data_IF_049841398674
#
_entry.id   IF_049841398674
#
_cell.length_a   1.000
_cell.length_b   1.000
_cell.length_c   1.000
_cell.angle_alpha   90.00
_cell.angle_beta   90.00
_cell.angle_gamma   90.00
#
_symmetry.space_group_name_H-M   'P 1'
#
loop_
_entity.id
_entity.type
_entity.pdbx_description
1 polymer ?
#
# COMPACT_ATOMS: atom_id res chain seq x y z
N UNK A 1 42.86 -5.03 -6.50
CA UNK A 1 41.88 -3.60 -6.66
C UNK A 1 42.15 -2.51 -5.30
N UNK A 2 42.42 -1.36 -5.53
CA UNK A 2 42.77 -0.64 -4.46
C UNK A 2 40.75 -0.60 -4.13
N UNK A 3 40.07 -0.60 -2.92
CA UNK A 3 39.10 -0.31 -2.51
C UNK A 3 39.16 1.62 -2.76
N UNK A 4 38.53 2.19 -3.46
CA UNK A 4 37.99 3.50 -3.80
C UNK A 4 37.23 3.95 -2.30
N UNK A 5 37.93 4.80 -1.60
CA UNK A 5 38.08 5.13 -0.72
C UNK A 5 37.00 6.35 -0.57
N UNK A 6 35.86 6.18 0.06
CA UNK A 6 34.54 6.99 0.14
C UNK A 6 35.14 8.53 0.43
N UNK A 7 34.71 9.53 -0.41
CA UNK A 7 35.06 10.64 0.21
C UNK A 7 34.77 11.41 1.26
N UNK A 8 35.26 12.10 2.24
CA UNK A 8 34.82 12.58 3.75
C UNK A 8 34.67 14.34 3.60
N UNK A 9 34.17 14.00 4.51
CA UNK A 9 34.28 15.80 4.91
C UNK A 9 35.82 16.77 5.47
N UNK A 10 36.86 15.71 5.56
CA UNK A 10 38.14 15.93 5.83
C UNK A 10 38.55 16.64 3.97
N UNK A 11 38.27 15.82 3.26
CA UNK A 11 38.98 15.70 1.82
C UNK A 11 38.26 16.98 1.22
N UNK A 12 37.03 17.32 1.52
CA UNK A 12 36.32 18.17 0.85
C UNK A 12 37.00 20.05 1.71
N UNK A 13 37.43 19.67 3.09
CA UNK A 13 37.81 20.92 4.26
C UNK A 13 38.98 20.71 3.35
N UNK A 14 40.06 20.29 3.19
CA UNK A 14 41.20 20.37 2.91
C UNK A 14 41.29 20.51 1.09
N UNK A 15 40.22 20.43 0.24
CA UNK A 15 39.95 20.82 -0.90
C UNK A 15 39.82 22.11 -1.49
N UNK A 16 38.92 22.50 -0.31
CA UNK A 16 38.69 24.15 -0.29
C UNK A 16 39.82 25.28 0.73
N UNK A 17 40.68 24.72 1.36
CA UNK A 17 41.04 25.40 2.29
C UNK A 17 40.08 26.45 3.60
N UNK A 18 39.31 25.27 4.18
CA UNK A 18 38.49 25.60 5.26
C UNK A 18 38.42 24.15 6.49
N UNK A 19 37.83 24.78 7.37
CA UNK A 19 37.76 23.25 8.67
C UNK A 19 36.33 22.30 7.97
N UNK A 20 36.98 21.30 8.63
CA UNK A 20 35.36 20.22 8.74
C UNK A 20 34.23 20.75 9.65
N UNK A 21 34.48 22.01 10.59
CA UNK A 21 33.52 22.51 11.43
C UNK A 21 32.29 23.42 10.15
N UNK A 22 33.20 24.04 9.18
CA UNK A 22 32.93 24.82 8.21
C UNK A 22 32.26 23.90 7.17
N UNK A 23 32.68 23.05 6.61
CA UNK A 23 32.04 22.15 5.52
C UNK A 23 30.71 21.42 6.42
N UNK A 24 30.53 21.22 7.34
CA UNK A 24 29.60 20.82 8.56
C UNK A 24 28.43 20.88 8.61
N UNK A 25 28.49 22.79 8.90
CA UNK A 25 27.96 23.44 9.39
C UNK A 25 27.49 24.33 7.87
N UNK A 26 28.37 24.23 6.52
CA UNK A 26 27.73 24.53 5.20
C UNK A 26 26.64 23.46 5.15
N UNK A 27 26.69 22.25 5.71
CA UNK A 27 26.01 20.60 5.10
C UNK A 27 24.56 21.12 6.07
N UNK A 28 24.42 21.64 6.89
CA UNK A 28 23.49 21.71 7.96
C UNK A 28 22.66 23.29 7.98
N UNK A 29 23.48 24.21 7.84
CA UNK A 29 22.91 25.60 7.90
C UNK A 29 23.56 26.23 6.57
N UNK A 30 23.28 26.14 5.45
CA UNK A 30 24.08 26.90 4.39
C UNK A 30 24.27 28.10 4.39
N UNK A 31 22.98 29.09 4.86
CA UNK A 31 23.15 30.62 5.09
C UNK A 31 24.24 31.30 6.22
N UNK A 32 24.68 30.49 7.11
CA UNK A 32 25.16 30.60 7.92
C UNK A 32 27.10 30.14 7.45
N UNK A 33 26.91 30.05 6.23
CA UNK A 33 28.54 30.38 5.52
C UNK A 33 28.43 31.20 4.53
N UNK A 34 29.42 32.29 4.42
CA UNK A 34 29.72 33.17 3.37
C UNK A 34 29.61 32.24 2.19
N UNK A 35 28.73 33.37 0.93
CA UNK A 35 28.97 33.26 0.06
C UNK A 35 29.53 32.86 -1.09
N UNK A 36 30.91 32.82 -0.99
CA UNK A 36 32.38 32.73 -1.92
C UNK A 36 32.36 31.21 -0.91
N UNK A 37 32.58 31.15 0.44
CA UNK A 37 32.51 29.72 1.06
C UNK A 37 31.67 28.52 0.68
N UNK A 38 30.50 28.85 0.31
CA UNK A 38 29.71 28.30 -0.07
C UNK A 38 29.59 27.56 -1.44
N UNK A 39 29.84 28.75 -2.37
CA UNK A 39 30.23 28.15 -3.73
C UNK A 39 31.25 27.36 -3.80
N UNK A 40 32.49 27.61 -3.01
CA UNK A 40 33.90 26.87 -3.12
C UNK A 40 33.23 25.19 -2.51
N UNK A 41 32.87 24.99 -1.38
CA UNK A 41 32.31 23.97 -0.81
C UNK A 41 31.25 23.07 -1.98
N UNK A 42 30.66 23.92 -2.52
CA UNK A 42 29.20 23.23 -3.33
C UNK A 42 30.26 22.50 -4.78
N UNK A 43 30.83 23.41 -5.42
CA UNK A 43 31.93 22.82 -6.26
C UNK A 43 32.86 21.50 -5.79
N UNK A 44 33.35 21.29 -4.74
CA UNK A 44 34.25 20.12 -4.25
C UNK A 44 33.59 19.25 -3.78
N UNK A 45 32.20 19.31 -3.35
CA UNK A 45 31.06 18.60 -3.26
C UNK A 45 31.28 17.47 -4.74
N UNK A 46 30.52 18.28 -5.14
CA UNK A 46 30.45 17.86 -6.89
C UNK A 46 31.48 17.02 -7.91
N UNK A 47 32.43 18.02 -7.19
CA UNK A 47 33.81 17.12 -7.99
C UNK A 47 34.55 16.17 -7.57
N UNK A 48 34.26 15.83 -5.87
CA UNK A 48 34.81 14.81 -4.79
C UNK A 48 33.67 13.55 -5.49
N UNK A 49 32.51 13.86 -5.20
CA UNK A 49 31.31 13.05 -5.44
C UNK A 49 31.11 12.65 -4.02
N UNK A 50 31.05 13.54 -3.19
CA UNK A 50 30.75 13.46 -1.83
C UNK A 50 29.04 13.26 -1.46
N UNK A 51 29.33 12.42 -0.82
CA UNK A 51 27.88 11.80 -0.53
C UNK A 51 27.67 12.22 1.11
N UNK A 52 26.91 13.21 1.82
CA UNK A 52 27.26 13.51 3.31
C UNK A 52 26.61 11.99 3.81
N UNK A 53 27.39 11.60 5.07
CA UNK A 53 26.79 10.86 5.95
C UNK A 53 25.83 11.01 6.98
N UNK A 54 24.58 10.48 6.78
CA UNK A 54 23.76 10.98 8.08
C UNK A 54 23.91 10.31 9.51
N UNK A 55 24.47 9.23 9.79
CA UNK A 55 24.91 8.26 10.69
C UNK A 55 25.25 9.66 12.02
N UNK A 56 26.02 10.46 12.23
CA UNK A 56 26.04 11.36 12.79
C UNK A 56 24.65 12.24 13.12
N UNK A 57 24.10 12.54 12.36
CA UNK A 57 22.89 12.93 12.43
C UNK A 57 21.91 12.37 13.16
N UNK A 58 21.86 11.08 12.91
CA UNK A 58 21.04 9.98 13.72
C UNK A 58 21.40 9.93 15.50
N UNK A 59 22.76 9.71 15.75
CA UNK A 59 23.20 9.87 16.70
C UNK A 59 22.89 11.07 17.60
N UNK A 60 22.78 12.50 17.24
CA UNK A 60 22.67 13.46 17.64
C UNK A 60 21.52 14.49 17.49
N UNK A 61 20.37 13.86 16.91
CA UNK A 61 19.20 14.42 16.58
C UNK A 61 18.13 13.56 16.84
N UNK A 62 18.03 12.57 16.92
CA UNK A 62 17.67 11.40 17.22
C UNK A 62 16.55 10.95 16.21
N UNK A 63 16.66 11.54 14.58
CA UNK A 63 15.68 11.68 13.94
C UNK A 63 16.17 11.73 12.64
N UNK A 64 16.05 10.12 11.90
CA UNK A 64 16.42 9.33 10.90
C UNK A 64 16.09 10.44 8.99
N UNK A 65 15.13 10.49 9.36
CA UNK A 65 14.20 11.51 8.37
C UNK A 65 13.90 9.74 7.03
N UNK A 66 13.40 8.82 8.06
CA UNK A 66 13.03 7.75 6.96
C UNK A 66 11.55 7.33 7.15
N UNK A 67 11.02 7.16 6.72
CA UNK A 67 9.54 6.00 7.18
C UNK A 67 9.70 4.81 6.34
N UNK A 68 9.42 4.11 7.42
CA UNK A 68 9.22 2.29 7.10
C UNK A 68 7.73 2.17 6.07
N UNK A 69 7.55 1.86 4.90
CA UNK A 69 6.38 1.37 4.27
C UNK A 69 6.63 -0.28 4.15
N UNK A 70 5.83 -0.91 5.30
CA UNK A 70 5.17 -2.44 4.38
C UNK A 70 4.45 -2.42 3.87
N UNK A 71 4.14 -3.56 2.32
CA UNK A 71 3.62 -3.73 1.62
C UNK A 71 3.20 -5.25 1.67
N UNK A 72 2.37 -5.95 0.78
CA UNK A 72 2.29 -7.91 1.44
C UNK A 72 3.35 -7.67 0.06
N UNK A 73 3.14 -7.00 -0.89
CA UNK A 73 3.62 -7.88 -2.51
C UNK A 73 4.30 -6.81 -3.33
N UNK A 74 4.93 -6.00 -4.10
CA UNK A 74 5.48 -5.68 -4.78
C UNK A 74 5.24 -5.64 -6.30
N UNK A 75 4.57 -6.44 -6.52
CA UNK A 75 3.73 -7.35 -7.51
C UNK A 75 2.25 -6.44 -7.94
N UNK A 76 1.95 -6.52 -6.91
CA UNK A 76 0.47 -6.35 -6.65
C UNK A 76 0.18 -4.99 -6.88
N UNK A 77 -0.81 -4.52 -7.98
CA UNK A 77 -0.52 -2.95 -8.54
C UNK A 77 -1.94 -2.20 -7.69
N UNK A 78 -2.35 -2.49 -6.81
CA UNK A 78 -3.03 -1.50 -5.75
C UNK A 78 -1.61 -0.81 -4.58
N UNK A 79 -1.29 -1.31 -4.55
CA UNK A 79 0.19 -0.42 -3.94
C UNK A 79 0.90 0.48 -4.43
N UNK A 80 1.34 0.18 -6.05
CA UNK A 80 1.94 1.22 -6.50
C UNK A 80 1.29 2.87 -5.98
N UNK A 81 0.22 3.14 -6.67
CA UNK A 81 -0.51 4.34 -6.00
C UNK A 81 -0.84 5.08 -4.61
N UNK A 82 -0.62 3.99 -3.75
CA UNK A 82 -0.75 4.02 -2.41
C UNK A 82 0.85 4.73 -1.61
N UNK A 83 2.06 4.10 -2.54
CA UNK A 83 3.01 3.96 -2.44
C UNK A 83 3.39 6.12 -3.11
N UNK A 84 2.99 6.00 -3.83
CA UNK A 84 3.18 6.96 -4.60
C UNK A 84 2.77 8.29 -3.88
N UNK A 85 1.03 8.21 -3.57
CA UNK A 85 0.51 8.97 -2.67
C UNK A 85 1.28 9.61 -1.55
N UNK A 86 2.02 8.32 -0.82
CA UNK A 86 3.10 8.46 0.80
C UNK A 86 4.19 9.23 0.13
N UNK A 87 4.22 9.08 -0.72
CA UNK A 87 6.15 9.79 -1.42
C UNK A 87 5.35 11.26 -1.66
N UNK A 88 4.59 11.49 -2.46
CA UNK A 88 3.98 12.79 -2.75
C UNK A 88 3.98 13.96 -1.74
N UNK A 89 3.66 13.26 -0.25
CA UNK A 89 3.61 14.08 0.67
C UNK A 89 4.98 14.26 2.07
N UNK A 90 5.58 12.94 1.42
CA UNK A 90 6.90 12.66 2.68
C UNK A 90 7.96 13.24 1.99
N UNK A 91 8.08 13.02 0.46
CA UNK A 91 9.20 13.62 -0.20
C UNK A 91 9.68 14.82 0.48
N UNK A 92 8.50 16.25 0.01
CA UNK A 92 8.68 17.24 -0.17
C UNK A 92 9.24 17.88 1.69
N UNK A 93 8.72 16.87 3.09
CA UNK A 93 8.61 17.34 4.13
C UNK A 93 10.06 16.66 4.50
N UNK A 94 11.15 16.13 3.39
CA UNK A 94 12.43 15.49 3.44
C UNK A 94 13.00 14.40 3.45
N UNK A 95 11.41 13.03 4.28
CA UNK A 95 11.54 12.04 4.73
C UNK A 95 12.09 11.10 3.12
N UNK A 96 12.39 10.10 3.70
CA UNK A 96 12.87 9.43 2.19
C UNK A 96 12.17 7.66 2.89
N UNK A 97 11.50 7.31 1.82
CA UNK A 97 10.58 6.10 2.09
C UNK A 97 11.53 4.63 2.07
N UNK A 98 11.53 3.95 3.20
CA UNK A 98 12.10 3.01 3.30
C UNK A 98 10.90 1.12 2.78
N UNK A 99 11.04 1.05 1.83
CA UNK A 99 10.34 -0.08 1.28
C UNK A 99 10.46 -1.30 1.85
N UNK A 100 9.87 -1.84 2.50
CA UNK A 100 9.75 -3.60 2.49
C UNK A 100 7.87 -4.32 2.31
N UNK A 101 8.55 -5.61 1.92
CA UNK A 101 7.60 -6.33 1.37
C UNK A 101 7.34 -7.51 2.44
N UNK A 102 6.68 -8.46 2.79
CA UNK A 102 6.26 -9.37 3.71
C UNK A 102 5.79 -11.20 3.21
N UNK A 103 4.67 -10.70 2.02
CA UNK A 103 4.42 -11.89 1.28
C UNK A 103 3.05 -12.58 1.58
N UNK A 104 2.71 -11.55 2.56
CA UNK A 104 1.08 -11.48 3.60
C UNK A 104 1.39 -13.30 4.46
N UNK A 105 2.89 -12.80 4.95
CA UNK A 105 3.28 -13.64 6.15
C UNK A 105 3.43 -12.99 6.85
N UNK A 106 2.79 -13.52 8.40
CA UNK A 106 2.93 -12.49 9.76
C UNK A 106 4.42 -12.62 10.63
N UNK A 107 4.64 -13.63 10.11
CA UNK A 107 6.35 -13.82 10.59
C UNK A 107 7.69 -13.61 9.75
N UNK A 108 6.97 -13.07 8.38
CA UNK A 108 8.08 -12.12 7.58
C UNK A 108 7.83 -10.84 7.97
N UNK A 109 6.67 -10.33 8.27
CA UNK A 109 6.06 -8.62 8.79
C UNK A 109 6.92 -8.60 9.66
N UNK A 110 7.06 -9.69 10.55
CA UNK A 110 7.85 -9.13 11.93
C UNK A 110 9.23 -8.74 11.53
N UNK A 111 9.38 -9.70 11.04
CA UNK A 111 11.00 -9.54 10.57
C UNK A 111 11.20 -7.99 9.90
N UNK A 112 10.56 -7.43 9.16
CA UNK A 112 10.71 -6.89 8.62
C UNK A 112 10.54 -5.37 9.20
N UNK A 113 9.79 -5.50 10.64
CA UNK A 113 9.03 -4.44 10.99
C UNK A 113 10.51 -4.15 12.08
N UNK A 114 11.36 -5.52 12.84
CA UNK A 114 12.71 -5.50 13.54
C UNK A 114 13.49 -4.74 12.76
N UNK A 115 13.72 -5.07 11.58
CA UNK A 115 14.66 -4.65 10.38
C UNK A 115 14.33 -2.88 10.70
N UNK A 116 13.38 -2.61 10.16
CA UNK A 116 13.10 -1.05 9.96
C UNK A 116 13.27 -0.31 10.85
N UNK A 117 12.84 -0.90 12.42
CA UNK A 117 12.77 -0.43 13.59
C UNK A 117 14.36 -0.22 13.87
N UNK A 118 15.04 -1.15 13.76
CA UNK A 118 17.15 -1.28 13.89
C UNK A 118 17.53 -0.20 13.16
N UNK A 119 17.04 0.48 12.02
CA UNK A 119 17.61 1.36 11.34
C UNK A 119 16.72 2.82 11.59
N UNK A 120 15.66 3.09 12.88
CA UNK A 120 15.50 4.34 13.50
C UNK A 120 14.80 5.04 12.55
N UNK A 121 13.51 4.35 11.75
CA UNK A 121 12.46 4.88 11.00
C UNK A 121 11.68 5.96 12.31
N UNK A 122 11.34 6.63 11.79
CA UNK A 122 10.66 8.34 12.67
C UNK A 122 8.99 7.72 12.15
N UNK A 123 8.71 6.66 11.32
CA UNK A 123 7.12 6.18 11.70
C UNK A 123 7.04 5.15 10.69
N UNK A 124 5.46 4.70 10.82
CA UNK A 124 6.12 2.72 10.22
C UNK A 124 4.36 3.12 9.37
N UNK A 125 4.46 2.78 7.99
CA UNK A 125 2.78 2.51 7.73
C UNK A 125 2.88 1.30 7.39
N UNK A 126 1.82 0.64 7.83
CA UNK A 126 1.17 -1.00 7.76
C UNK A 126 0.39 -1.21 6.76
N UNK A 127 0.33 -2.19 5.88
CA UNK A 127 -0.71 -2.45 4.83
C UNK A 127 -1.93 -3.90 5.83
N UNK A 128 -1.11 -4.15 7.05
CA UNK A 128 -1.97 -5.40 7.37
C UNK A 128 -2.59 -4.98 8.39
N UNK A 129 -3.79 -5.68 9.22
CA UNK A 129 -4.14 -5.14 9.94
C UNK A 129 -4.17 -5.96 11.34
N UNK A 130 -3.72 -7.63 11.28
CA UNK A 130 -3.20 -8.45 12.19
C UNK A 130 -1.63 -8.96 12.22
N UNK A 131 -1.29 -8.64 13.47
CA UNK A 131 -0.03 -8.70 13.53
C UNK A 131 0.52 -9.41 14.66
N UNK A 132 1.79 -9.91 14.61
CA UNK A 132 2.23 -10.86 15.48
C UNK A 132 2.26 -10.12 17.35
N UNK A 133 1.56 -11.16 18.17
CA UNK A 133 1.93 -9.75 19.43
C UNK A 133 3.50 -9.31 19.44
N UNK A 134 4.83 -9.95 19.20
CA UNK A 134 5.86 -9.44 19.14
C UNK A 134 5.87 -8.25 18.11
N UNK A 135 5.38 -8.38 16.86
CA UNK A 135 5.01 -7.24 16.25
C UNK A 135 4.97 -6.04 17.02
N UNK A 136 3.06 -6.01 17.80
CA UNK A 136 2.76 -5.25 18.29
C UNK A 136 3.67 -4.82 19.80
N UNK A 137 4.22 -5.28 20.39
CA UNK A 137 5.74 -5.41 21.25
C UNK A 137 6.30 -4.57 21.03
N UNK A 138 6.86 -4.78 19.82
CA UNK A 138 8.37 -3.90 19.16
C UNK A 138 7.72 -2.54 18.55
N UNK A 139 6.54 -2.40 18.14
CA UNK A 139 6.16 -1.37 17.89
C UNK A 139 6.05 -0.45 18.94
N UNK A 140 4.88 -0.72 20.52
CA UNK A 140 5.02 0.05 21.42
C UNK A 140 6.09 0.41 22.52
N UNK A 141 7.03 -0.27 22.39
CA UNK A 141 8.27 -0.26 22.98
C UNK A 141 9.32 1.08 22.32
N UNK A 142 9.00 0.81 20.83
CA UNK A 142 10.07 1.61 19.40
C UNK A 142 9.25 3.17 20.36
N UNK A 143 8.03 3.09 20.34
CA UNK A 143 7.57 4.80 20.54
C UNK A 143 7.04 5.46 19.39
N UNK A 144 7.39 4.65 18.38
CA UNK A 144 7.21 5.24 16.89
C UNK A 144 5.36 4.97 16.49
N UNK A 145 5.07 6.33 15.50
CA UNK A 145 3.89 6.83 15.04
C UNK A 145 3.59 5.45 14.11
N UNK A 146 2.36 4.82 14.21
CA UNK A 146 1.87 4.03 13.41
C UNK A 146 0.73 4.03 12.49
N UNK A 147 0.50 4.22 11.29
CA UNK A 147 -1.00 4.35 10.59
C UNK A 147 -0.79 3.24 9.67
N UNK A 148 -1.73 1.89 9.87
CA UNK A 148 -2.48 1.18 9.06
C UNK A 148 -3.10 1.58 8.06
N UNK A 149 -3.14 0.61 7.08
CA UNK A 149 -4.17 1.22 5.59
C UNK A 149 -4.85 0.34 4.91
N UNK A 150 -5.68 0.91 4.18
CA UNK A 150 -6.47 0.00 3.23
C UNK A 150 -7.36 -0.65 4.06
N UNK A 151 -8.26 -0.96 5.21
CA UNK A 151 -9.18 -0.78 5.76
C UNK A 151 -9.47 -0.44 6.86
N UNK A 152 -11.39 -0.10 7.32
CA UNK A 152 -11.02 0.37 8.53
C UNK A 152 -12.28 -0.35 9.01
N UNK A 153 -12.43 -1.57 8.76
CA UNK A 153 -13.45 -2.27 9.44
C UNK A 153 -12.82 -3.35 11.27
N UNK A 154 -11.29 -3.06 11.49
CA UNK A 154 -10.79 -3.02 12.67
C UNK A 154 -10.55 -1.88 13.42
N UNK A 155 -10.12 -2.18 14.90
CA UNK A 155 -9.97 -1.58 15.61
C UNK A 155 -8.40 -1.35 15.56
N UNK A 156 -7.23 -0.60 14.62
CA UNK A 156 -6.24 -0.11 14.52
C UNK A 156 -5.51 -0.12 15.98
N UNK A 157 -4.35 -0.34 15.98
CA UNK A 157 -3.20 -0.44 16.82
C UNK A 157 -3.02 1.59 17.46
N UNK A 158 -3.07 2.04 16.61
CA UNK A 158 -2.83 3.52 16.91
C UNK A 158 -3.93 4.28 15.70
N UNK A 159 -3.80 4.03 14.46
CA UNK A 159 -4.42 5.02 13.34
C UNK A 159 -4.66 4.52 12.35
N UNK A 160 -5.73 3.98 11.54
CA UNK A 160 -6.12 3.42 10.24
C UNK A 160 -6.78 4.50 8.85
N UNK A 161 -6.38 4.66 8.54
CA UNK A 161 -6.77 4.90 6.58
C UNK A 161 -7.01 4.20 5.83
N UNK A 162 -8.17 4.09 4.80
CA UNK A 162 -8.79 3.21 4.32
C UNK A 162 -10.35 3.46 3.55
N UNK A 163 -10.81 1.88 3.71
CA UNK A 163 -12.19 1.99 3.25
C UNK A 163 -13.30 0.71 4.11
N UNK A 164 -13.92 0.58 4.00
CA UNK A 164 -14.78 -0.47 4.31
C UNK A 164 -14.58 -1.58 3.97
N UNK A 165 -14.13 -2.49 3.76
CA UNK A 165 -14.48 -3.28 2.78
C UNK A 165 -15.28 -4.28 2.61
N UNK A 166 -16.33 -4.96 3.84
CA UNK A 166 -17.44 -5.39 3.85
C UNK A 166 -18.25 -4.40 3.39
N UNK A 167 -18.69 -3.79 3.83
CA UNK A 167 -19.08 -2.69 3.20
C UNK A 167 -19.57 -2.46 1.37
N UNK A 168 -17.97 -2.14 1.15
CA UNK A 168 -17.64 -1.90 -0.40
C UNK A 168 -18.42 -3.19 -1.31
N UNK A 169 -18.06 -4.61 -0.84
CA UNK A 169 -18.57 -5.93 -1.18
C UNK A 169 -20.08 -5.98 -1.34
N UNK A 170 -20.75 -5.54 -0.04
CA UNK A 170 -22.15 -5.76 0.10
C UNK A 170 -22.89 -4.75 -1.28
N UNK A 171 -22.40 -3.66 -0.64
CA UNK A 171 -22.94 -2.64 -2.22
C UNK A 171 -22.51 -2.96 -3.52
N UNK A 172 -21.15 -3.68 -3.63
CA UNK A 172 -21.27 -3.90 -5.09
C UNK A 172 -22.47 -5.22 -5.97
N UNK A 173 -22.24 -6.33 -4.79
CA UNK A 173 -23.11 -6.95 -4.51
C UNK A 173 -24.76 -7.30 -4.84
N UNK A 174 -25.11 -6.17 -4.03
CA UNK A 174 -26.36 -5.62 -4.01
C UNK A 174 -26.82 -4.76 -5.65
N UNK A 175 -25.92 -4.10 -5.72
CA UNK A 175 -26.28 -3.03 -7.55
C UNK A 175 -26.37 -4.25 -8.40
N UNK A 176 -25.73 -5.33 -8.05
CA UNK A 176 -25.63 -6.71 -9.18
C UNK A 176 -27.28 -7.58 -8.99
N UNK A 177 -27.56 -7.69 -8.07
CA UNK A 177 -28.28 -8.24 -7.63
C UNK A 177 -29.82 -7.27 -8.49
N UNK A 178 -29.66 -6.05 -8.23
CA UNK A 178 -30.44 -5.08 -8.48
C UNK A 178 -30.78 -4.94 -10.20
N UNK A 179 -29.15 -5.37 -11.00
CA UNK A 179 -29.73 -5.51 -12.14
C UNK A 179 -29.59 -6.97 -12.62
N UNK A 180 -30.28 -7.92 -12.21
CA UNK A 180 -31.06 -8.79 -12.34
C UNK A 180 -30.11 -10.13 -12.11
N UNK A 181 -28.93 -10.31 -12.12
CA UNK A 181 -27.68 -11.34 -11.25
C UNK A 181 -28.26 -12.46 -10.45
N UNK A 182 -28.89 -13.58 -10.77
CA UNK A 182 -28.77 -13.98 -9.09
C UNK A 182 -28.29 -15.16 -9.05
N UNK A 183 -27.01 -15.86 -9.53
CA UNK A 183 -26.23 -16.78 -9.55
C UNK A 183 -24.55 -16.47 -9.46
N UNK A 184 -24.53 -15.09 -8.66
CA UNK A 184 -23.49 -14.65 -8.71
C UNK A 184 -22.46 -15.48 -8.08
N UNK A 185 -21.12 -15.91 -8.48
CA UNK A 185 -19.97 -16.23 -7.63
C UNK A 185 -18.96 -15.53 -7.35
N UNK A 186 -18.59 -15.47 -5.88
CA UNK A 186 -17.66 -14.79 -5.58
C UNK A 186 -16.28 -15.88 -5.79
N UNK A 187 -15.20 -14.63 -6.64
CA UNK A 187 -13.73 -15.61 -6.61
C UNK A 187 -12.41 -15.12 -5.87
N UNK A 188 -12.34 -15.65 -5.22
CA UNK A 188 -10.69 -15.19 -3.97
C UNK A 188 -9.48 -15.59 -4.00
N UNK A 189 -8.71 -15.25 -3.78
CA UNK A 189 -7.04 -15.42 -4.18
C UNK A 189 -6.48 -15.23 -2.96
N UNK A 190 -5.19 -15.31 -2.69
CA UNK A 190 -4.59 -15.04 -1.60
C UNK A 190 -5.00 -15.25 0.15
N UNK A 191 -6.49 -15.55 0.01
CA UNK A 191 -7.26 -15.94 1.37
C UNK A 191 -6.95 -14.99 2.85
N UNK A 192 -6.16 -13.68 2.30
CA UNK A 192 -6.24 -12.87 3.48
C UNK A 192 -7.22 -12.16 4.05
N UNK A 193 -6.71 -11.27 4.86
CA UNK A 193 -8.36 -10.90 5.63
C UNK A 193 -8.90 -10.33 5.02
N UNK A 194 -8.49 -8.92 3.88
CA UNK A 194 -9.45 -8.46 3.19
C UNK A 194 -10.12 -9.33 2.23
N UNK A 195 -9.78 -10.30 1.38
CA UNK A 195 -10.23 -10.91 1.17
C UNK A 195 -11.80 -11.71 1.82
N UNK A 196 -11.33 -12.22 2.54
CA UNK A 196 -12.58 -12.51 3.35
C UNK A 196 -13.18 -11.59 4.13
N UNK A 197 -12.90 -10.77 4.39
CA UNK A 197 -14.12 -9.27 4.52
C UNK A 197 -14.91 -9.00 3.25
N UNK A 198 -14.15 -8.75 2.26
CA UNK A 198 -15.47 -9.34 0.72
C UNK A 198 -16.00 -9.97 0.48
N UNK A 199 -15.25 -10.98 1.00
CA UNK A 199 -16.26 -12.12 0.91
C UNK A 199 -17.54 -12.28 1.96
N UNK A 200 -17.20 -11.95 3.01
CA UNK A 200 -18.23 -11.68 4.06
C UNK A 200 -19.68 -10.52 3.66
N UNK A 201 -19.04 -9.39 2.90
CA UNK A 201 -19.89 -8.32 2.30
C UNK A 201 -20.98 -9.01 1.04
N UNK A 202 -20.21 -9.12 0.26
CA UNK A 202 -20.46 -10.14 -0.32
C UNK A 202 -21.70 -11.50 -0.12
N UNK A 203 -21.61 -12.08 0.88
CA UNK A 203 -21.96 -13.30 1.57
C UNK A 203 -23.66 -12.25 1.98
N UNK A 204 -23.45 -11.46 2.86
CA UNK A 204 -24.66 -10.59 3.35
C UNK A 204 -25.46 -10.53 2.49
N UNK A 205 -24.70 -9.50 1.40
CA UNK A 205 -25.91 -9.06 0.33
C UNK A 205 -26.75 -10.09 -0.44
N UNK A 206 -26.28 -11.25 -0.81
CA UNK A 206 -26.76 -12.32 -1.26
C UNK A 206 -27.99 -12.81 -0.19
N UNK A 207 -27.57 -13.23 0.59
CA UNK A 207 -28.36 -13.91 2.30
C UNK A 207 -29.53 -13.06 2.61
N UNK A 208 -29.08 -11.50 2.29
CA UNK A 208 -30.40 -10.35 2.46
C UNK A 208 -31.39 -10.38 1.65
N UNK A 209 -31.18 -11.15 0.24
CA UNK A 209 -32.08 -11.64 -1.00
C UNK A 209 -32.71 -12.67 -1.14
N UNK A 210 -31.94 -13.54 0.19
CA UNK A 210 -32.47 -14.56 0.06
C UNK A 210 -31.91 -15.78 -1.09
N UNK A 211 -30.66 -15.56 -1.75
CA UNK A 211 -30.01 -16.15 -2.24
C UNK A 211 -28.72 -16.98 -1.72
N UNK A 212 -27.94 -18.18 -1.79
CA UNK A 212 -27.37 -19.13 -1.19
C UNK A 212 -25.90 -18.42 -1.72
N UNK A 213 -24.96 -17.95 -0.77
CA UNK A 213 -23.33 -17.42 -1.38
C UNK A 213 -22.43 -18.41 -1.91
N UNK A 214 -22.09 -18.48 -2.93
CA UNK A 214 -21.49 -19.61 -4.02
C UNK A 214 -20.17 -18.84 -4.38
N UNK A 215 -18.56 -19.77 -3.90
CA UNK A 215 -17.35 -19.56 -4.35
C UNK A 215 -16.70 -20.00 -4.13
N UNK A 216 -15.73 -20.25 -5.41
CA UNK A 216 -14.02 -20.70 -5.62
C UNK A 216 -13.67 -19.85 -4.75
N UNK A 217 -12.70 -20.63 -4.06
CA UNK A 217 -11.16 -19.78 -3.43
C UNK A 217 -9.95 -20.37 -3.34
N UNK A 218 -8.89 -19.98 -3.36
CA UNK A 218 -7.31 -20.35 -3.63
C UNK A 218 -6.83 -19.45 -2.44
N UNK A 219 -5.47 -20.42 -2.06
CA UNK A 219 -4.34 -19.66 -0.81
C UNK A 219 -3.39 -18.84 -2.67
N UNK A 220 -3.67 -19.26 -3.69
CA UNK A 220 -2.29 -18.86 -4.78
C UNK A 220 -2.60 -16.85 -4.43
N UNK A 221 -1.29 -16.92 -4.89
CA UNK A 221 -1.58 -15.43 -5.58
C UNK A 221 -2.30 -15.09 -6.58
N UNK A 222 -2.70 -13.85 -6.43
CA UNK A 222 -3.65 -13.40 -8.19
C UNK A 222 -2.87 -12.96 -9.01
N UNK A 223 -3.53 -13.14 -10.35
CA UNK A 223 -3.04 -13.43 -11.60
C UNK A 223 -4.02 -13.32 -12.64
N UNK A 224 -3.45 -12.74 -13.71
CA UNK A 224 -4.77 -12.95 -14.84
C UNK A 224 -4.81 -14.71 -15.22
N UNK A 225 -3.91 -15.36 -15.65
CA UNK A 225 -3.60 -16.77 -15.55
C UNK A 225 -4.90 -17.42 -14.57
N UNK A 226 -4.43 -17.08 -13.33
CA UNK A 226 -5.33 -17.65 -12.55
C UNK A 226 -6.55 -17.25 -12.53
N UNK A 227 -6.98 -16.04 -13.05
CA UNK A 227 -8.46 -15.35 -13.60
C UNK A 227 -9.38 -16.81 -13.93
N UNK A 228 -8.26 -16.82 -15.29
CA UNK A 228 -8.90 -17.73 -16.04
C UNK A 228 -9.31 -19.08 -15.34
N UNK A 229 -8.28 -19.79 -15.02
CA UNK A 229 -8.54 -21.10 -14.06
C UNK A 229 -9.68 -20.99 -13.47
N UNK A 230 -9.97 -20.26 -12.57
CA UNK A 230 -11.08 -19.94 -11.69
C UNK A 230 -12.59 -19.77 -12.37
N UNK A 231 -12.46 -19.14 -13.11
CA UNK A 231 -13.51 -18.80 -14.13
C UNK A 231 -13.97 -20.24 -14.78
N UNK A 232 -13.09 -21.30 -15.09
CA UNK A 232 -14.02 -22.29 -15.42
C UNK A 232 -13.89 -23.46 -14.25
N UNK A 233 -13.42 -23.06 -13.27
CA UNK A 233 -13.95 -23.86 -12.02
C UNK A 233 -15.16 -23.26 -11.24
N UNK A 234 -15.34 -22.66 -11.69
CA UNK A 234 -16.65 -21.88 -11.07
C UNK A 234 -17.40 -22.33 -11.98
N UNK A 235 -17.63 -22.49 -13.29
CA UNK A 235 -18.42 -23.22 -14.56
C UNK A 235 -18.84 -24.34 -14.22
N UNK A 236 -17.32 -25.29 -13.75
CA UNK A 236 -17.76 -26.91 -13.70
C UNK A 236 -18.68 -26.90 -12.08
N UNK A 237 -18.33 -26.16 -10.74
CA UNK A 237 -19.20 -26.40 -9.73
C UNK A 237 -20.03 -25.46 -9.75
N UNK A 238 -20.77 -24.36 -10.55
CA UNK A 238 -21.98 -23.96 -10.59
C UNK A 238 -22.16 -23.64 -11.60
N UNK A 239 -22.57 -24.48 -12.67
CA UNK A 239 -22.89 -24.13 -14.63
C UNK A 239 -24.41 -23.11 -14.55
N UNK A 240 -24.94 -22.54 -13.57
CA UNK A 240 -25.67 -21.46 -13.92
C UNK A 240 -25.16 -19.94 -13.66
N UNK A 241 -23.86 -20.22 -13.57
CA UNK A 241 -22.95 -18.57 -12.88
C UNK A 241 -23.87 -17.80 -13.69
N UNK A 242 -24.17 -16.58 -13.47
CA UNK A 242 -24.47 -15.46 -14.43
C UNK A 242 -23.35 -14.60 -14.57
N UNK A 243 -22.56 -14.42 -13.13
CA UNK A 243 -21.91 -13.57 -12.52
C UNK A 243 -20.50 -14.01 -12.16
N UNK A 244 -19.26 -13.28 -12.26
CA UNK A 244 -18.18 -13.38 -10.94
C UNK A 244 -17.86 -11.88 -10.77
N UNK A 245 -18.14 -12.50 -9.28
CA UNK A 245 -17.38 -11.16 -8.52
C UNK A 245 -16.16 -11.37 -7.99
N UNK A 246 -14.77 -10.83 -8.63
CA UNK A 246 -13.65 -10.97 -8.50
C UNK A 246 -12.78 -10.12 -6.72
N UNK A 247 -12.20 -10.57 -6.25
CA UNK A 247 -11.67 -10.10 -4.63
C UNK A 247 -10.61 -8.80 -5.84
N UNK A 248 -10.35 -9.01 -6.90
CA UNK A 248 -9.17 -7.64 -7.73
C UNK A 248 -9.52 -8.25 -9.17
N UNK A 249 -9.27 -6.89 -9.71
CA UNK A 249 -9.13 -6.62 -11.16
C UNK A 249 -8.08 -7.61 -11.95
N UNK A 250 -6.99 -8.20 -11.41
CA UNK A 250 -6.35 -9.16 -11.96
C UNK A 250 -7.18 -10.09 -12.43
N UNK A 251 -7.71 -10.85 -11.53
CA UNK A 251 -8.67 -12.25 -11.74
C UNK A 251 -9.74 -11.36 -12.71
N UNK A 252 -10.14 -10.72 -12.64
CA UNK A 252 -11.70 -10.27 -13.34
C UNK A 252 -11.18 -10.07 -14.91
N UNK A 253 -9.75 -9.44 -14.95
CA UNK A 253 -9.30 -9.53 -16.78
C UNK A 253 -9.11 -10.82 -16.83
N UNK A 254 -8.79 -11.48 -16.06
CA UNK A 254 -8.11 -12.87 -16.67
C UNK A 254 -9.47 -13.89 -17.09
N UNK A 255 -10.40 -13.45 -16.21
CA UNK A 255 -11.72 -14.22 -16.21
C UNK A 255 -12.64 -13.73 -17.35
N UNK A 256 -12.61 -12.55 -17.81
CA UNK A 256 -12.56 -11.69 -19.27
C UNK A 256 -12.02 -12.21 -20.34
N UNK A 257 -10.59 -12.47 -20.22
CA UNK A 257 -9.86 -12.91 -21.42
C UNK A 257 -10.51 -14.55 -21.77
N UNK A 258 -10.27 -15.06 -20.29
CA UNK A 258 -10.94 -17.08 -20.86
C UNK A 258 -12.52 -16.29 -21.56
N UNK A 259 -12.98 -15.88 -20.91
CA UNK A 259 -14.40 -15.34 -22.07
C UNK A 259 -14.50 -15.38 -23.37
N UNK A 260 -13.52 -14.19 -23.59
CA UNK A 260 -13.65 -14.11 -24.90
C UNK A 260 -12.78 -15.37 -25.75
N UNK A 261 -11.73 -16.36 -25.18
CA UNK A 261 -11.01 -17.33 -25.84
C UNK A 261 -12.37 -18.71 -26.07
N UNK A 262 -13.60 -18.32 -25.04
CA UNK A 262 -14.51 -19.38 -25.09
C UNK A 262 -16.11 -19.12 -25.74
N UNK A 263 -15.54 -17.73 -26.32
CA UNK A 263 -16.66 -16.57 -27.35
C UNK A 263 -17.97 -16.71 -26.15
N UNK A 264 -17.79 -16.21 -24.86
CA UNK A 264 -18.66 -16.05 -24.06
C UNK A 264 -18.52 -14.60 -24.07
N UNK A 265 -19.83 -14.24 -24.32
CA UNK A 265 -20.43 -13.04 -24.37
C UNK A 265 -20.20 -12.50 -22.96
N UNK A 266 -19.72 -11.12 -22.76
CA UNK A 266 -19.57 -10.25 -21.42
C UNK A 266 -20.00 -9.25 -22.06
N UNK A 267 -21.25 -8.08 -21.60
CA UNK A 267 -21.99 -9.26 -19.96
C UNK A 267 -22.93 -10.13 -20.34
N UNK A 268 -23.17 -10.43 -21.80
CA UNK A 268 -25.08 -10.51 -21.98
C UNK A 268 -24.81 -12.14 -21.52
N UNK A 269 -24.00 -13.31 -20.94
CA UNK A 269 -24.08 -14.33 -21.06
C UNK A 269 -23.01 -14.70 -19.41
N UNK A 270 -22.32 -13.32 -19.29
CA UNK A 270 -21.33 -13.62 -18.20
C UNK A 270 -20.57 -12.12 -17.64
N UNK A 271 -21.48 -11.76 -16.54
CA UNK A 271 -20.93 -10.99 -16.06
C UNK A 271 -19.80 -10.89 -15.18
N UNK A 272 -18.61 -9.96 -15.40
CA UNK A 272 -17.77 -9.98 -14.63
C UNK A 272 -17.54 -8.72 -13.70
N UNK A 273 -16.91 -8.94 -12.22
CA UNK A 273 -16.87 -7.75 -11.43
C UNK A 273 -15.13 -7.81 -10.63
N UNK A 274 -14.90 -6.83 -10.79
CA UNK A 274 -13.39 -6.79 -10.03
C UNK A 274 -13.61 -5.82 -8.77
N UNK A 275 -12.06 -5.83 -8.48
CA UNK A 275 -11.73 -4.62 -7.02
C UNK A 275 -10.75 -4.18 -7.35
N UNK A 276 -10.81 -2.58 -7.01
CA UNK A 276 -9.34 -1.97 -6.56
C UNK A 276 -10.00 -0.45 -8.05
N UNK A 277 -10.49 -0.78 -9.20
CA UNK A 277 -10.42 0.05 -10.41
C UNK A 277 -8.72 0.08 -10.97
N UNK A 278 -8.35 -1.09 -11.36
CA UNK A 278 -7.13 -0.53 -12.04
C UNK A 278 -6.85 -0.27 -13.04
N UNK A 279 -6.37 0.56 -13.89
CA UNK A 279 -6.35 1.75 -14.88
C UNK A 279 -6.29 0.60 -16.21
N UNK A 280 -5.92 -0.65 -16.20
CA UNK A 280 -6.29 -1.40 -17.45
C UNK A 280 -7.67 -1.94 -17.56
N UNK A 281 -8.37 -2.21 -16.41
CA UNK A 281 -9.96 -2.49 -16.27
C UNK A 281 -10.47 -1.35 -17.14
N UNK A 282 -10.25 -0.28 -16.80
CA UNK A 282 -10.99 0.64 -17.06
C UNK A 282 -10.61 1.15 -18.62
N UNK A 283 -9.74 0.77 -18.99
CA UNK A 283 -9.60 1.11 -20.63
C UNK A 283 -9.69 0.06 -21.69
N UNK A 284 -9.85 -1.27 -20.87
CA UNK A 284 -10.48 -2.18 -21.79
C UNK A 284 -11.84 -2.17 -22.07
N UNK A 285 -12.13 -3.07 -23.30
CA UNK A 285 -13.65 -3.55 -24.05
C UNK A 285 -14.00 -5.12 -23.83
N UNK A 286 -15.31 -5.29 -23.17
CA UNK A 286 -15.63 -4.28 -21.78
C UNK A 286 -14.92 -3.55 -21.33
N UNK A 287 -15.30 -1.96 -20.52
CA UNK A 287 -15.01 -1.68 -19.49
C UNK A 287 -15.37 -2.47 -18.14
N UNK A 288 -14.04 -2.93 -17.06
CA UNK A 288 -14.53 -3.25 -16.16
C UNK A 288 -15.39 -2.76 -15.34
N UNK A 289 -16.64 -3.38 -14.64
CA UNK A 289 -17.17 -3.23 -13.36
C UNK A 289 -16.34 -3.76 -12.39
N UNK A 290 -16.19 -2.46 -11.35
CA UNK A 290 -15.21 -2.58 -10.33
C UNK A 290 -15.72 -1.77 -9.07
N UNK A 291 -15.80 -2.49 -8.06
CA UNK A 291 -15.17 -0.83 -6.18
C UNK A 291 -13.76 -0.48 -7.09
N UNK A 292 -14.17 1.01 -7.17
CA UNK A 292 -12.55 1.96 -7.56
C UNK A 292 -12.85 2.24 -5.92
N UNK A 293 -11.48 2.42 -5.46
CA UNK A 293 -10.55 2.18 -4.54
C UNK A 293 -10.09 3.51 -4.37
N UNK A 294 -9.44 4.67 -3.69
CA UNK A 294 -8.78 5.75 -3.93
C UNK A 294 -7.76 5.71 -3.08
N UNK A 295 -6.80 4.89 -3.61
CA UNK A 295 -5.67 4.40 -3.37
C UNK A 295 -4.21 5.34 -3.45
N UNK A 296 -4.23 6.10 -4.44
CA UNK A 296 -3.37 7.60 -3.92
C UNK A 296 -4.00 8.59 -2.68
N UNK A 297 -4.90 8.97 -2.74
CA UNK A 297 -5.69 9.12 -1.37
C UNK A 297 -5.32 8.37 -0.15
N UNK A 298 -5.73 7.30 0.29
CA UNK A 298 -4.93 6.50 1.03
C UNK A 298 -3.63 6.80 1.46
N UNK A 299 -2.72 6.49 0.48
CA UNK A 299 -0.86 6.78 0.74
C UNK A 299 -1.23 8.91 0.93
N UNK A 300 -1.64 9.54 0.46
CA UNK A 300 -1.84 10.41 0.59
C UNK A 300 -2.04 11.36 2.22
N UNK A 301 -2.99 10.86 2.40
CA UNK A 301 -3.79 10.76 3.64
C UNK A 301 -2.96 9.98 4.93
N UNK A 302 -2.39 9.11 4.50
CA UNK A 302 -1.72 8.13 5.60
C UNK A 302 -0.32 8.70 5.75
N UNK A 303 0.70 9.71 4.63
CA UNK A 303 1.41 10.05 4.53
C UNK A 303 1.71 11.68 5.65
N UNK A 304 0.33 12.44 5.81
CA UNK A 304 0.18 13.41 5.75
C UNK A 304 0.12 13.27 7.67
N UNK A 305 -0.68 12.30 7.71
CA UNK A 305 -1.10 12.05 9.53
C UNK A 305 0.08 11.24 10.08
N UNK A 306 0.89 10.42 9.15
CA UNK A 306 1.99 10.28 10.00
C UNK A 306 2.93 11.03 10.32
N UNK A 307 3.31 12.16 9.19
CA UNK A 307 4.19 13.51 9.88
C UNK A 307 3.62 14.61 10.22
N UNK A 308 1.89 14.67 10.81
CA UNK A 308 1.79 15.19 12.00
C UNK A 308 2.26 14.49 12.88
N UNK A 309 1.56 13.15 13.45
CA UNK A 309 2.03 12.53 14.51
C UNK A 309 3.81 12.39 14.32
N UNK A 310 4.48 12.13 13.58
CA UNK A 310 6.49 12.44 13.77
C UNK A 310 6.74 13.94 14.49
N UNK A 311 5.90 15.39 13.84
CA UNK A 311 6.24 16.16 14.09
C UNK A 311 5.29 16.85 15.38
N UNK A 312 4.70 16.31 15.95
CA UNK A 312 3.44 16.43 17.23
C UNK A 312 4.11 16.19 18.29
N UNK A 313 4.60 16.79 19.17
CA UNK A 313 4.65 16.73 20.95
C UNK A 313 4.09 15.84 21.59
N UNK A 314 2.93 15.51 20.67
CA UNK A 314 2.11 14.59 20.95
C UNK A 314 2.29 13.02 21.74
N UNK A 315 2.11 13.13 23.19
CA UNK A 315 2.42 11.69 23.93
C UNK A 315 1.76 10.60 23.46
N UNK A 316 2.29 9.91 22.92
CA UNK A 316 1.90 8.65 21.94
C UNK A 316 1.23 7.84 23.05
N UNK A 317 1.22 7.81 23.95
CA UNK A 317 0.46 7.32 25.28
C UNK A 317 -1.15 7.32 25.12
N UNK A 318 -1.37 8.85 24.48
CA UNK A 318 -2.94 8.72 24.43
C UNK A 318 -3.39 7.63 23.22
N UNK A 319 -3.79 6.67 23.71
CA UNK A 319 -4.84 5.96 22.71
C UNK A 319 -5.62 6.54 22.27
N UNK A 320 -5.71 7.63 21.09
CA UNK A 320 -6.24 7.92 19.91
C UNK A 320 -6.35 6.96 18.76
N UNK A 321 -7.58 5.47 19.29
CA UNK A 321 -7.78 4.83 17.84
C UNK A 321 -8.36 6.39 16.76
N UNK A 322 -8.07 6.30 16.04
CA UNK A 322 -8.52 7.22 15.05
C UNK A 322 -8.77 6.16 13.44
N UNK A 323 -9.98 6.41 13.18
CA UNK A 323 -9.94 5.37 11.51
C UNK A 323 -10.44 6.49 10.88
N UNK A 324 -9.69 6.76 9.56
CA UNK A 324 -10.27 7.60 8.31
C UNK A 324 -10.85 7.27 7.06
N UNK A 325 -12.10 7.24 7.28
CA UNK A 325 -12.41 6.42 5.95
C UNK A 325 -12.47 7.38 4.74
N UNK A 326 -11.75 6.51 3.78
CA UNK A 326 -11.95 7.34 2.30
C UNK A 326 -12.82 7.56 1.15
N UNK A 327 -13.74 6.01 1.91
CA UNK A 327 -15.00 6.19 0.40
C UNK A 327 -13.91 4.85 -0.51
N UNK A 328 -15.04 4.62 -1.21
CA UNK A 328 -15.17 4.12 -2.64
C UNK A 328 -16.11 4.40 -3.37
N UNK A 329 -15.96 4.20 -4.68
CA UNK A 329 -17.18 3.96 -5.53
C UNK A 329 -17.64 2.87 -6.28
N UNK A 330 -19.05 2.14 -6.53
CA UNK A 330 -19.26 1.34 -7.08
C UNK A 330 -19.30 1.75 -8.54
N UNK A 331 -18.41 1.38 -9.47
CA UNK A 331 -18.48 1.55 -10.90
C UNK A 331 -18.72 -0.23 -11.72
N UNK A 332 -20.51 -0.08 -12.54
CA UNK A 332 -20.65 -0.90 -12.77
C UNK A 332 -20.01 -1.28 -14.49
N UNK A 333 -19.47 0.12 -14.79
CA UNK A 333 -18.91 0.11 -16.15
C UNK A 333 -19.43 -0.74 -17.17
N UNK A 334 -19.09 -1.54 -17.98
CA UNK A 334 -19.51 -2.74 -19.32
C UNK A 334 -19.52 -4.08 -19.09
N UNK A 335 -18.64 -4.27 -17.57
CA UNK A 335 -18.46 -5.75 -18.03
C UNK A 335 -20.01 -6.37 -17.15
N UNK A 336 -20.90 -6.14 -16.53
CA UNK A 336 -22.25 -6.08 -16.39
C UNK A 336 -23.43 -5.56 -16.41
#
# INVERSE_FOLDING_TARGET
>A
MKKNKRSSLQDIADAVGVTKMTVSRYLRNPEKVSESTRTKISAAIDTLGYIANKAPDLLSNAKSYSIGVLVPSLTNHVFAQVIRGIEDVTGPAGYQTMLAHYGYNPEIEEKRVEYLLSYHVDGLILSETTHTDRTLKMIEMSGVPVIEIMDTHHSPMQQAVGFDNVKAAFDMTTALLNKGYCNIVYIGARLDARTRLKFQGYSDAMLAKGFTPKSVMTDQASSYSLGAELLQKARTDYPNTDCLFCTNDDLAIGAIFECQRNNILVPSQMGVVGFHGHDIGQAMVPQLASVITPRYQIGNVAGRELLSRINSDLDTSMNYKQVIDTGYIVHLGKSV
#
